data_IF_022938348366
#
_entry.id   IF_022938348366
#
_cell.length_a   1.000
_cell.length_b   1.000
_cell.length_c   1.000
_cell.angle_alpha   90.00
_cell.angle_beta   90.00
_cell.angle_gamma   90.00
#
_symmetry.space_group_name_H-M   'P 1'
#
loop_
_entity.id
_entity.type
_entity.pdbx_description
1 polymer ?
#
# COMPACT_ATOMS: atom_id res chain seq x y z
N UNK A 1 -5.69 -14.55 12.15
CA UNK A 1 -4.79 -14.05 10.73
C UNK A 1 -3.77 -13.45 11.70
N UNK A 2 -1.93 -14.31 11.69
CA UNK A 2 -1.10 -13.89 11.84
C UNK A 2 -0.27 -12.93 11.47
N UNK A 3 -0.43 -12.37 10.28
CA UNK A 3 0.30 -11.58 9.37
C UNK A 3 -0.62 -10.28 9.45
N UNK A 4 -1.64 -10.10 10.20
CA UNK A 4 -2.15 -8.51 10.20
C UNK A 4 -3.35 -8.66 9.02
N UNK A 5 -3.57 -9.28 7.75
CA UNK A 5 -4.18 -9.13 6.75
C UNK A 5 -4.70 -10.64 6.99
N UNK A 6 -5.79 -10.27 6.74
CA UNK A 6 -7.14 -11.44 6.32
C UNK A 6 -6.87 -11.88 5.08
N UNK A 7 -6.84 -13.05 4.71
CA UNK A 7 -6.88 -13.71 3.48
C UNK A 7 -7.25 -14.89 2.95
N UNK A 8 -8.58 -14.83 3.75
CA UNK A 8 -9.76 -15.99 3.67
C UNK A 8 -9.33 -17.32 4.88
N UNK A 9 -10.56 -17.94 4.96
CA UNK A 9 -10.44 -19.04 5.87
C UNK A 9 -9.69 -20.15 5.44
N UNK A 10 -9.07 -20.54 6.43
CA UNK A 10 -8.87 -22.50 6.08
C UNK A 10 -9.78 -23.12 6.32
N UNK A 11 -10.29 -23.94 5.49
CA UNK A 11 -11.05 -24.90 5.32
C UNK A 11 -10.62 -26.01 5.17
N UNK A 12 -11.61 -27.78 5.59
CA UNK A 12 -11.59 -28.37 5.64
C UNK A 12 -12.88 -29.17 5.25
N UNK A 13 -12.96 -30.03 4.18
CA UNK A 13 -14.15 -30.08 3.70
C UNK A 13 -15.52 -29.82 4.03
N UNK A 14 -15.12 -28.23 3.42
CA UNK A 14 -15.88 -27.34 3.37
C UNK A 14 -16.07 -26.87 4.87
N UNK A 15 -15.68 -27.19 6.39
CA UNK A 15 -15.76 -27.10 7.36
C UNK A 15 -14.85 -25.49 7.81
N UNK A 16 -15.04 -24.53 7.79
CA UNK A 16 -13.67 -23.25 8.50
C UNK A 16 -13.06 -23.83 9.34
N UNK A 17 -11.74 -23.67 9.29
CA UNK A 17 -10.80 -24.07 10.89
C UNK A 17 -10.22 -23.12 11.01
N UNK A 18 -10.37 -22.68 12.90
CA UNK A 18 -10.00 -21.91 13.84
C UNK A 18 -8.75 -22.01 13.65
N UNK A 19 -8.03 -21.27 13.97
CA UNK A 19 -6.02 -21.31 14.25
C UNK A 19 -5.59 -21.86 12.79
N UNK A 20 -5.98 -22.04 11.42
CA UNK A 20 -5.76 -22.46 10.70
C UNK A 20 -5.09 -23.86 10.49
N UNK A 21 -3.93 -24.36 9.69
CA UNK A 21 -3.33 -26.01 9.50
C UNK A 21 -2.72 -26.25 11.18
N UNK A 22 -3.47 -27.25 12.08
CA UNK A 22 -2.89 -27.83 12.90
C UNK A 22 -3.21 -26.78 13.90
N UNK A 23 -3.98 -25.78 13.96
CA UNK A 23 -4.55 -24.79 15.13
C UNK A 23 -2.95 -24.05 15.78
N UNK A 24 -2.07 -23.91 14.67
CA UNK A 24 -0.78 -23.43 14.86
C UNK A 24 -0.84 -21.61 14.95
N UNK A 25 -1.91 -20.89 14.92
CA UNK A 25 -2.05 -19.74 14.92
C UNK A 25 -2.94 -19.38 16.06
N UNK A 26 -3.89 -20.45 17.31
CA UNK A 26 -4.14 -20.37 18.17
C UNK A 26 -3.86 -19.14 19.17
N UNK A 27 -2.37 -19.53 19.38
CA UNK A 27 -1.70 -18.42 20.54
C UNK A 27 -1.25 -17.20 20.38
N UNK A 28 -1.68 -17.47 19.10
CA UNK A 28 -1.43 -15.77 18.02
C UNK A 28 -3.07 -14.76 18.47
N UNK A 29 -4.03 -16.11 18.25
CA UNK A 29 -5.31 -14.69 17.73
C UNK A 29 -5.86 -14.85 19.33
N UNK A 30 -5.33 -15.79 20.36
CA UNK A 30 -5.83 -15.66 21.85
C UNK A 30 -4.63 -14.92 22.65
N UNK A 31 -4.00 -14.13 21.96
CA UNK A 31 -3.15 -13.40 22.64
C UNK A 31 -3.68 -12.21 23.09
N UNK A 32 -3.55 -11.07 23.95
CA UNK A 32 -3.97 -9.68 24.25
C UNK A 32 -3.84 -9.36 23.17
N UNK A 33 -5.12 -8.18 22.59
CA UNK A 33 -5.17 -6.63 21.95
C UNK A 33 -4.79 -5.67 22.96
N UNK A 34 -4.01 -5.14 22.70
CA UNK A 34 -3.14 -3.52 23.23
C UNK A 34 -3.27 -2.61 21.85
N UNK A 35 -4.18 -1.91 22.57
CA UNK A 35 -4.36 -0.30 21.15
C UNK A 35 -3.71 0.25 22.53
N UNK A 36 -2.08 1.70 21.97
CA UNK A 36 -2.27 2.59 22.51
C UNK A 36 -3.30 3.81 21.57
N UNK A 37 -3.05 4.40 22.70
CA UNK A 37 -3.88 5.93 22.36
C UNK A 37 -3.03 6.68 21.57
N UNK A 38 -3.55 7.29 20.25
CA UNK A 38 -3.24 8.00 19.21
C UNK A 38 -2.65 9.21 19.70
N UNK A 39 -1.25 9.96 19.68
CA UNK A 39 -1.22 10.81 19.89
C UNK A 39 -1.20 11.81 19.29
N UNK A 40 -1.86 12.99 19.34
CA UNK A 40 -2.35 14.03 18.04
C UNK A 40 -1.72 15.13 18.80
N UNK A 41 -1.43 15.82 17.42
CA UNK A 41 -0.61 16.84 17.12
C UNK A 41 -1.73 17.92 18.13
N UNK A 42 -0.90 18.76 18.95
CA UNK A 42 -1.61 19.65 19.84
C UNK A 42 -1.29 20.99 19.60
N UNK A 43 0.46 21.19 19.01
CA UNK A 43 0.92 22.06 19.28
C UNK A 43 0.50 23.50 18.15
N UNK A 44 -0.26 23.25 17.05
CA UNK A 44 -0.73 24.65 16.28
C UNK A 44 -2.23 24.14 15.35
N UNK A 45 -2.78 25.30 14.93
CA UNK A 45 -3.60 25.12 14.64
C UNK A 45 -3.26 23.99 12.76
N UNK A 46 -3.50 23.18 12.90
CA UNK A 46 -3.48 22.00 11.40
C UNK A 46 -4.63 22.00 11.25
N UNK A 47 -4.72 22.54 9.65
CA UNK A 47 -5.94 21.97 8.76
C UNK A 47 -5.56 21.14 7.95
N UNK A 48 -6.21 19.43 8.30
CA UNK A 48 -6.01 18.65 7.81
C UNK A 48 -7.33 18.04 6.87
N UNK A 49 -7.29 17.52 5.52
CA UNK A 49 -8.25 16.91 4.84
C UNK A 49 -8.17 15.87 4.54
N UNK A 50 -9.36 14.94 4.61
CA UNK A 50 -8.91 13.31 3.83
C UNK A 50 -9.73 13.06 2.80
N UNK A 51 -9.33 12.79 1.62
CA UNK A 51 -10.13 12.10 1.23
C UNK A 51 -10.08 10.90 0.48
N UNK A 52 -10.90 10.00 -0.21
CA UNK A 52 -11.09 8.68 -1.51
C UNK A 52 -11.12 8.85 -2.42
N UNK A 53 -10.33 8.86 -3.34
CA UNK A 53 -10.14 9.23 -4.96
C UNK A 53 -9.49 8.44 -5.41
N UNK A 54 -9.19 8.12 -6.25
CA UNK A 54 -8.13 7.73 -7.79
C UNK A 54 -6.72 8.82 -7.83
N UNK A 55 -6.14 8.58 -7.14
CA UNK A 55 -4.77 9.87 -6.82
C UNK A 55 -4.29 10.30 -8.83
N UNK A 56 -4.36 9.75 -9.41
CA UNK A 56 -4.12 10.09 -10.89
C UNK A 56 -4.93 11.06 -11.38
N UNK A 57 -6.41 11.01 -11.15
CA UNK A 57 -7.57 12.21 -11.14
C UNK A 57 -7.51 12.96 -10.39
N UNK A 58 -7.05 12.81 -8.98
CA UNK A 58 -7.40 14.19 -8.01
C UNK A 58 -6.74 15.31 -8.15
N UNK A 59 -5.14 14.62 -8.21
CA UNK A 59 -4.33 15.61 -8.48
C UNK A 59 -4.66 17.00 -9.61
N UNK A 60 -5.04 16.24 -10.69
CA UNK A 60 -5.10 17.54 -11.66
C UNK A 60 -6.61 18.18 -11.14
N UNK A 61 -7.81 17.85 -10.98
CA UNK A 61 -8.99 18.20 -10.62
C UNK A 61 -8.73 19.19 -9.31
N UNK A 62 -8.68 18.77 -7.73
CA UNK A 62 -8.63 19.36 -6.79
C UNK A 62 -7.12 20.80 -6.41
N UNK A 63 -5.88 20.48 -7.22
CA UNK A 63 -4.83 21.30 -7.10
C UNK A 63 -4.47 22.00 -8.20
N UNK A 64 -4.30 23.24 -8.16
CA UNK A 64 -4.09 24.79 -8.97
C UNK A 64 -2.63 24.10 -9.56
N UNK A 65 -1.78 24.28 -10.99
CA UNK A 65 -0.70 24.55 -11.32
C UNK A 65 0.95 25.85 -10.31
N UNK A 66 1.35 24.41 -9.40
CA UNK A 66 2.72 25.36 -8.16
C UNK A 66 1.34 25.64 -6.96
N UNK A 67 0.62 25.10 -6.68
CA UNK A 67 0.24 25.09 -5.23
C UNK A 67 0.32 24.41 -4.33
N UNK A 68 1.27 23.75 -4.67
CA UNK A 68 1.90 22.58 -3.44
C UNK A 68 3.28 22.82 -3.41
N UNK A 69 4.19 22.68 -2.04
CA UNK A 69 5.08 22.70 -1.65
C UNK A 69 5.67 21.58 -2.03
N UNK A 70 5.31 20.61 -1.54
CA UNK A 70 5.49 18.76 -1.69
C UNK A 70 4.53 17.74 -1.62
N UNK A 71 4.77 17.04 -2.72
CA UNK A 71 3.62 15.70 -2.81
C UNK A 71 4.60 14.28 -1.89
N UNK A 72 4.28 13.50 -1.13
CA UNK A 72 4.66 12.35 -0.69
C UNK A 72 3.48 11.50 -1.58
N UNK A 73 4.00 10.29 -2.22
CA UNK A 73 3.72 9.48 -2.88
C UNK A 73 4.09 8.40 -2.11
N UNK A 74 2.90 7.34 -1.54
CA UNK A 74 3.25 6.04 -0.78
C UNK A 74 2.46 4.92 -1.38
N UNK A 75 2.89 4.85 -3.12
CA UNK A 75 1.69 3.68 -4.27
C UNK A 75 1.74 1.78 -3.27
N UNK A 76 0.95 1.54 -3.67
CA UNK A 76 1.16 -0.30 -3.57
C UNK A 76 2.03 -0.25 -4.39
N UNK A 77 3.16 -0.84 -4.11
CA UNK A 77 4.50 -1.24 -4.79
C UNK A 77 3.79 -2.94 -5.16
N UNK A 78 2.97 -3.72 -4.65
CA UNK A 78 2.79 -5.27 -5.04
C UNK A 78 2.02 -5.75 -5.60
N UNK A 79 1.08 -6.73 -5.89
CA UNK A 79 0.14 -7.25 -6.54
C UNK A 79 -1.12 -7.84 -5.36
N UNK A 80 -0.85 -7.17 -4.26
CA UNK A 80 -1.34 -7.18 -3.46
C UNK A 80 -2.92 -6.24 -2.82
N UNK A 81 -3.92 -6.17 -3.49
CA UNK A 81 -4.62 -4.91 -3.36
C UNK A 81 -5.41 -4.60 -2.12
N UNK A 82 -5.06 -3.49 -1.06
CA UNK A 82 -5.36 -3.62 0.12
C UNK A 82 -7.13 -3.39 0.24
N UNK A 83 -8.01 -3.44 -1.23
CA UNK A 83 -9.25 -3.90 -0.71
C UNK A 83 -9.55 -5.48 -0.36
N UNK A 84 -8.83 -6.35 -0.64
CA UNK A 84 -8.67 -7.51 -0.64
C UNK A 84 -7.60 -8.54 1.01
N UNK A 85 -6.89 -7.45 1.22
CA UNK A 85 -5.99 -7.87 2.19
C UNK A 85 -6.68 -7.18 3.67
N UNK A 86 -7.06 -5.98 3.50
CA UNK A 86 -7.37 -5.30 4.42
C UNK A 86 -9.45 -5.08 4.92
N UNK A 87 -9.93 -6.50 3.63
CA UNK A 87 -11.05 -6.41 3.94
C UNK A 87 -11.97 -6.71 5.35
N UNK A 88 -11.30 -7.39 6.17
CA UNK A 88 -12.15 -7.51 7.62
C UNK A 88 -11.62 -6.20 8.55
N UNK A 89 -10.62 -5.81 8.37
CA UNK A 89 -10.63 -4.31 8.90
C UNK A 89 -11.50 -3.42 8.60
N UNK A 90 -12.15 -3.66 7.19
CA UNK A 90 -12.88 -2.36 6.18
C UNK A 90 -14.16 -2.63 6.84
N UNK A 91 -14.35 -3.98 7.39
CA UNK A 91 -15.89 -4.15 7.84
C UNK A 91 -15.90 -3.82 9.51
N UNK A 92 -14.99 -4.05 10.24
CA UNK A 92 -14.63 -3.10 11.79
C UNK A 92 -14.95 -1.93 11.71
N UNK A 93 -14.06 -1.19 10.63
CA UNK A 93 -14.25 0.19 10.56
C UNK A 93 -15.50 0.46 10.35
N UNK A 94 -16.30 0.03 9.16
CA UNK A 94 -17.60 0.73 8.27
C UNK A 94 -18.75 -0.10 9.43
N UNK A 95 -18.50 -0.87 10.13
CA UNK A 95 -19.50 -1.44 10.63
C UNK A 95 -20.66 -2.02 10.11
N UNK A 96 -20.45 -2.47 8.96
CA UNK A 96 -21.58 -2.63 8.02
C UNK A 96 -21.27 -4.18 7.48
N UNK A 97 -22.45 -5.01 7.50
CA UNK A 97 -22.44 -6.16 6.94
C UNK A 97 -22.03 -6.39 5.19
N UNK A 98 -20.97 -6.93 5.11
CA UNK A 98 -20.96 -7.15 3.82
C UNK A 98 -22.30 -8.23 2.87
N UNK A 99 -22.19 -8.33 1.69
CA UNK A 99 -23.12 -8.79 0.61
C UNK A 99 -22.51 -9.92 0.16
N UNK A 100 -23.12 -10.95 0.93
CA UNK A 100 -22.88 -12.40 1.23
C UNK A 100 -22.70 -12.95 -0.20
N UNK A 101 -23.36 -12.12 -1.14
CA UNK A 101 -23.42 -13.71 -2.79
C UNK A 101 -22.58 -12.24 -3.29
N UNK A 102 -21.80 -11.41 -2.80
CA UNK A 102 -20.84 -11.39 -3.19
C UNK A 102 -19.25 -12.23 -2.98
N UNK A 103 -19.79 -12.68 -1.82
CA UNK A 103 -18.33 -13.27 -0.97
C UNK A 103 -17.60 -14.73 -1.94
N UNK A 104 -16.38 -15.04 -1.90
CA UNK A 104 -15.77 -16.17 -2.22
C UNK A 104 -16.21 -17.23 -1.47
N UNK A 105 -16.35 -18.42 -2.13
CA UNK A 105 -16.62 -19.75 -1.80
C UNK A 105 -15.21 -20.05 -0.90
N UNK A 106 -14.37 -19.62 -1.51
CA UNK A 106 -12.89 -20.54 -0.96
C UNK A 106 -12.46 -19.45 -0.14
N UNK A 107 -12.22 -17.94 -0.47
CA UNK A 107 -11.83 -16.90 0.68
C UNK A 107 -12.38 -16.04 1.35
N UNK A 108 -14.09 -16.44 1.34
CA UNK A 108 -14.72 -15.67 1.93
C UNK A 108 -14.23 -13.72 1.99
N UNK A 109 -14.03 -13.41 0.85
CA UNK A 109 -13.34 -12.10 0.28
C UNK A 109 -14.20 -12.17 -0.78
N UNK A 110 -14.55 -10.51 -0.70
CA UNK A 110 -15.98 -9.95 -1.56
C UNK A 110 -15.23 -10.08 -3.15
N UNK A 111 -15.76 -10.20 -4.39
CA UNK A 111 -14.94 -10.69 -5.94
C UNK A 111 -14.72 -9.02 -6.07
N UNK A 112 -15.57 -8.19 -5.43
CA UNK A 112 -15.80 -6.95 -5.93
C UNK A 112 -14.76 -6.33 -5.17
N UNK A 113 -13.86 -5.83 -4.41
CA UNK A 113 -13.02 -5.32 -3.94
C UNK A 113 -12.09 -4.53 -5.44
N UNK A 114 -11.93 -3.38 -4.71
CA UNK A 114 -11.16 -2.11 -6.05
C UNK A 114 -9.66 -2.79 -5.87
N UNK A 115 -8.91 -2.65 -7.19
CA UNK A 115 -7.97 -2.68 -7.36
C UNK A 115 -7.16 -1.67 -8.21
N UNK A 116 -5.95 -1.06 -7.54
CA UNK A 116 -5.33 0.03 -8.17
C UNK A 116 -4.42 -0.70 -9.31
N UNK A 117 -4.47 0.26 -10.68
CA UNK A 117 -3.55 0.08 -11.13
C UNK A 117 -1.94 -0.19 -10.80
N UNK A 118 -1.29 0.44 -9.94
CA UNK A 118 -0.39 -0.59 -9.80
C UNK A 118 -0.21 -1.09 -8.52
N UNK A 119 -1.36 -2.35 -8.80
CA UNK A 119 -0.97 -3.66 -8.49
C UNK A 119 -0.37 -4.42 -9.57
N UNK A 120 -0.83 -3.72 -11.29
CA UNK A 120 -0.59 -4.57 -12.01
C UNK A 120 0.80 -4.10 -12.79
N UNK A 121 1.54 -5.41 -12.95
CA UNK A 121 2.83 -4.93 -13.25
C UNK A 121 3.07 -3.89 -15.31
N UNK A 122 1.92 -4.43 -15.54
CA UNK A 122 1.52 -3.94 -16.77
C UNK A 122 1.54 -2.39 -16.97
N UNK A 123 0.98 -2.09 -15.94
CA UNK A 123 0.26 -0.90 -16.23
C UNK A 123 1.16 0.33 -14.77
N UNK A 124 1.71 -0.19 -13.79
CA UNK A 124 1.93 0.50 -12.99
C UNK A 124 2.99 1.49 -13.06
N UNK A 125 4.04 1.04 -14.03
CA UNK A 125 5.09 1.81 -14.56
C UNK A 125 4.08 3.33 -15.43
N UNK A 126 3.15 2.79 -16.23
CA UNK A 126 2.85 4.15 -16.91
C UNK A 126 1.93 4.76 -15.79
N UNK A 127 0.91 4.32 -14.75
CA UNK A 127 0.31 5.31 -13.80
C UNK A 127 1.27 5.83 -13.29
N UNK A 128 2.65 5.42 -12.54
CA UNK A 128 3.19 6.28 -12.11
C UNK A 128 3.89 7.09 -12.88
N UNK A 129 4.43 6.96 -13.95
CA UNK A 129 4.66 8.22 -14.64
C UNK A 129 4.00 8.94 -15.08
N UNK A 130 2.75 9.08 -15.45
CA UNK A 130 1.48 10.02 -15.47
C UNK A 130 1.55 11.18 -14.13
N UNK A 131 1.34 9.72 -12.87
CA UNK A 131 0.93 10.76 -11.83
C UNK A 131 2.66 11.58 -11.21
N UNK A 132 3.62 11.74 -11.63
CA UNK A 132 4.78 12.04 -11.04
C UNK A 132 4.68 13.47 -12.02
N UNK A 133 4.28 13.06 -13.59
CA UNK A 133 4.20 14.39 -14.31
C UNK A 133 3.07 15.33 -13.29
N UNK A 134 2.30 14.60 -13.39
CA UNK A 134 0.85 15.59 -12.92
C UNK A 134 1.27 16.24 -11.56
N UNK A 135 2.14 15.39 -10.62
CA UNK A 135 2.53 16.20 -9.00
C UNK A 135 3.55 17.39 -9.43
N UNK A 136 4.56 17.75 -10.15
CA UNK A 136 5.49 17.92 -10.38
C UNK A 136 5.11 19.21 -11.29
N UNK A 137 3.79 19.66 -11.94
CA UNK A 137 2.91 20.49 -12.55
C UNK A 137 2.13 21.34 -11.04
N UNK A 138 2.11 20.67 -10.00
CA UNK A 138 1.40 21.10 -8.82
C UNK A 138 2.03 21.17 -7.46
N UNK A 139 3.44 20.84 -7.45
CA UNK A 139 4.22 21.20 -6.40
C UNK A 139 5.33 21.13 -7.01
N UNK A 140 6.53 22.21 -6.12
CA UNK A 140 7.71 21.99 -6.38
C UNK A 140 8.86 20.80 -5.72
N UNK A 141 8.35 19.95 -4.90
CA UNK A 141 8.82 18.79 -4.77
C UNK A 141 8.27 17.51 -4.93
N UNK A 142 8.19 15.96 -5.46
CA UNK A 142 7.57 14.63 -5.14
C UNK A 142 8.48 13.94 -4.01
N UNK A 143 7.97 13.86 -3.13
CA UNK A 143 8.80 12.27 -2.50
C UNK A 143 8.04 11.08 -2.74
N UNK A 144 8.68 9.91 -3.09
CA UNK A 144 8.26 8.99 -3.32
C UNK A 144 8.47 7.85 -2.54
N UNK A 145 8.05 6.92 -2.00
CA UNK A 145 8.86 5.89 -0.89
C UNK A 145 8.10 4.84 -2.27
N UNK A 146 8.88 3.74 -2.10
CA UNK A 146 9.02 2.72 -2.31
C UNK A 146 10.35 1.56 -2.06
N UNK A 147 9.80 0.14 -2.27
CA UNK A 147 11.34 -0.56 -2.03
C UNK A 147 11.95 -1.26 -3.15
N UNK A 148 12.76 -2.25 -2.55
CA UNK A 148 13.23 -2.99 -3.80
C UNK A 148 12.24 -4.53 -4.28
N UNK A 149 11.90 -4.82 -3.70
CA UNK A 149 10.89 -5.90 -3.75
C UNK A 149 9.38 -5.54 -4.81
N UNK A 150 9.43 -3.95 -5.16
CA UNK A 150 8.04 -3.73 -5.98
C UNK A 150 8.03 -4.13 -7.34
N UNK A 151 6.81 -3.85 -7.55
CA UNK A 151 6.66 -3.80 -9.72
C UNK A 151 7.43 -3.55 -10.13
N UNK A 152 7.73 -2.63 -10.03
CA UNK A 152 8.62 -1.28 -10.87
C UNK A 152 10.25 -1.65 -10.25
N UNK A 153 11.37 -2.11 -11.35
CA UNK A 153 12.27 -2.25 -10.90
C UNK A 153 13.25 -1.38 -11.07
N UNK A 154 14.28 -1.00 -10.67
CA UNK A 154 15.16 -0.46 -10.24
C UNK A 154 15.42 0.65 -11.58
N UNK A 155 15.61 -0.73 -12.98
CA UNK A 155 15.89 -0.20 -13.87
C UNK A 155 15.08 0.86 -14.49
N UNK A 156 12.90 0.27 -14.08
CA UNK A 156 12.17 0.85 -14.59
C UNK A 156 12.45 2.79 -14.11
N UNK A 157 12.55 2.55 -12.73
CA UNK A 157 12.16 3.94 -12.03
C UNK A 157 13.78 4.61 -12.50
N UNK A 158 14.92 4.21 -12.84
CA UNK A 158 16.35 5.08 -13.68
C UNK A 158 15.66 5.82 -14.51
N UNK A 159 14.82 4.52 -15.60
CA UNK A 159 14.44 5.35 -16.67
C UNK A 159 13.09 6.23 -16.54
N UNK A 160 11.89 6.00 -15.28
CA UNK A 160 11.37 7.04 -15.50
C UNK A 160 11.41 8.28 -14.89
N UNK A 161 12.64 8.48 -13.93
CA UNK A 161 13.09 9.59 -13.40
C UNK A 161 14.26 10.36 -14.12
N UNK A 162 14.32 9.58 -15.03
CA UNK A 162 15.77 10.63 -15.83
C UNK A 162 15.25 12.19 -16.20
N UNK A 163 14.13 12.25 -16.45
CA UNK A 163 13.70 13.40 -17.27
C UNK A 163 14.05 14.00 -16.04
N UNK A 164 13.75 13.86 -14.84
CA UNK A 164 14.07 15.20 -13.56
C UNK A 164 15.62 15.21 -13.03
N UNK A 165 15.28 15.88 -12.11
CA UNK A 165 16.22 16.10 -11.11
C UNK A 165 16.12 15.19 -9.74
N UNK A 166 16.89 14.12 -9.97
CA UNK A 166 16.59 13.17 -8.53
C UNK A 166 17.74 12.96 -7.35
N UNK A 167 17.26 13.20 -6.40
CA UNK A 167 18.16 12.49 -5.14
C UNK A 167 17.51 10.87 -4.54
N UNK A 168 18.47 10.02 -4.40
CA UNK A 168 17.66 8.37 -3.61
C UNK A 168 18.12 8.87 -2.07
N UNK A 169 17.47 8.09 -1.38
CA UNK A 169 17.83 7.45 0.05
C UNK A 169 17.56 6.33 0.28
N UNK A 170 18.44 5.95 0.73
CA UNK A 170 18.13 4.17 0.86
C UNK A 170 18.71 4.18 2.84
N UNK A 171 17.43 3.13 2.77
CA UNK A 171 17.55 2.12 3.81
C UNK A 171 17.39 0.94 4.29
N UNK A 172 18.48 -0.16 4.69
CA UNK A 172 18.23 -1.45 4.72
C UNK A 172 17.45 -1.94 6.19
N UNK A 173 16.22 -2.66 5.98
CA UNK A 173 15.77 -3.22 7.30
C UNK A 173 15.84 -4.77 6.79
N UNK A 174 15.44 -5.65 8.25
CA UNK A 174 14.68 -6.71 8.36
C UNK A 174 13.58 -7.00 7.86
N UNK A 175 13.39 -7.91 6.63
CA UNK A 175 12.04 -8.12 5.92
C UNK A 175 11.29 -8.63 6.77
N UNK A 176 9.80 -8.79 7.31
CA UNK A 176 9.17 -9.49 7.84
C UNK A 176 8.48 -10.25 6.87
N UNK A 177 8.73 -11.86 6.71
CA UNK A 177 8.80 -12.95 6.07
C UNK A 177 7.21 -13.51 6.05
N UNK A 178 7.09 -13.46 7.77
CA UNK A 178 5.91 -14.78 8.28
C UNK A 178 6.48 -16.10 8.59
N UNK A 179 5.25 -16.70 8.22
CA UNK A 179 6.01 -18.04 8.38
C UNK A 179 5.87 -19.18 6.89
N UNK A 180 6.19 -17.91 5.68
CA UNK A 180 6.37 -18.92 4.88
C UNK A 180 7.90 -19.11 4.71
N UNK A 181 8.25 -20.55 3.95
CA UNK A 181 9.57 -20.95 3.44
C UNK A 181 9.90 -19.72 2.40
N UNK A 182 10.52 -18.83 2.32
CA UNK A 182 11.29 -18.15 1.04
C UNK A 182 12.66 -18.55 0.76
N UNK A 183 12.74 -19.94 0.68
CA UNK A 183 14.47 -19.85 0.25
C UNK A 183 14.78 -18.96 -1.04
N UNK A 184 15.37 -18.70 -0.89
CA UNK A 184 16.56 -18.15 -2.12
C UNK A 184 16.35 -16.29 -2.16
N UNK A 185 15.20 -16.06 -1.03
CA UNK A 185 14.73 -14.67 -0.91
C UNK A 185 15.91 -13.79 0.31
N UNK A 186 15.68 -12.66 -0.01
CA UNK A 186 17.06 -12.33 0.62
C UNK A 186 16.38 -11.93 2.65
N UNK A 187 16.99 -11.86 3.91
CA UNK A 187 16.07 -11.39 4.88
C UNK A 187 15.84 -9.68 5.25
N UNK A 188 16.87 -9.12 3.90
CA UNK A 188 16.58 -7.29 3.85
C UNK A 188 16.04 -7.18 2.69
N UNK A 189 15.10 -5.85 3.04
CA UNK A 189 14.56 -5.19 2.06
C UNK A 189 14.99 -3.49 2.27
N UNK A 190 15.65 -2.96 1.03
CA UNK A 190 15.92 -1.49 0.97
C UNK A 190 14.53 -0.78 0.43
N UNK A 191 14.14 0.20 1.90
CA UNK A 191 13.17 1.13 1.44
C UNK A 191 13.82 1.91 0.71
N UNK A 192 13.32 2.69 -0.21
CA UNK A 192 13.87 4.03 -1.01
C UNK A 192 13.25 5.27 -0.73
N UNK A 193 13.68 6.08 -0.71
CA UNK A 193 13.07 7.24 -1.20
C UNK A 193 13.79 8.35 -1.90
N UNK A 194 12.72 8.71 -3.19
CA UNK A 194 13.17 9.28 -4.36
C UNK A 194 12.96 10.99 -3.88
N UNK A 195 13.12 11.59 -3.96
CA UNK A 195 13.25 12.97 -4.26
C UNK A 195 13.09 13.56 -5.44
N UNK A 196 12.73 14.34 -5.44
CA UNK A 196 12.07 14.72 -7.55
C UNK A 196 11.65 15.83 -7.51
N UNK A 197 12.46 16.77 -8.43
CA UNK A 197 12.11 18.01 -8.62
C UNK A 197 12.27 18.42 -10.31
N UNK A 198 11.45 19.31 -11.13
CA UNK A 198 12.07 19.67 -12.15
C UNK A 198 13.28 20.01 -12.19
N UNK A 199 14.18 19.50 -13.74
CA UNK A 199 15.10 20.30 -14.09
C UNK A 199 15.68 21.45 -14.28
N UNK A 200 16.22 22.48 -13.66
CA UNK A 200 15.82 24.22 -14.67
C UNK A 200 16.55 23.99 -15.78
N UNK A 201 16.09 24.33 -16.53
CA UNK A 201 16.59 24.80 -17.41
C UNK A 201 17.36 26.01 -17.85
#
# INVERSE_FOLDING_TARGET
NTSGVFKGFHSEDGVGKWGGAAARCLPRIKGDIRLDVPVWNTSEPFTGRATRSDINSLIDTEFADGSLDLVYLDPPYNQHPYGSNYFMLNLIASNVAPDLSTLSRVSGIPSTWNRSDYNYKKKAMEAMSGLIASCLRKSAYVLISYNDEGIISDADWTSLLEPYKMELFETEYNAYRGSRNLAGRSDKVTERMYLVSAKTV
#
